data_IF_845535348991
#
_entry.id   IF_845535348991
#
_cell.length_a   1.000
_cell.length_b   1.000
_cell.length_c   1.000
_cell.angle_alpha   90.00
_cell.angle_beta   90.00
_cell.angle_gamma   90.00
#
_symmetry.space_group_name_H-M   'P 1'
#
loop_
_entity.id
_entity.type
_entity.pdbx_description
1 polymer ?
#
# COMPACT_ATOMS: atom_id res chain seq x y z
N UNK A 1 32.41 26.31 16.64
CA UNK A 1 31.15 27.17 17.00
C UNK A 1 29.64 26.18 16.84
N UNK A 2 29.49 25.00 17.88
CA UNK A 2 28.41 23.41 17.83
C UNK A 2 27.30 24.19 17.56
N UNK A 3 26.51 23.89 16.16
CA UNK A 3 25.04 24.02 15.77
C UNK A 3 24.73 22.78 16.78
N UNK A 4 24.07 22.63 17.61
CA UNK A 4 23.50 21.80 18.38
C UNK A 4 22.02 21.44 17.67
N UNK A 5 22.07 20.66 17.11
CA UNK A 5 21.12 20.61 16.44
C UNK A 5 20.41 19.47 17.51
N UNK A 6 19.39 19.82 18.21
CA UNK A 6 18.73 18.56 18.95
C UNK A 6 17.09 18.84 17.94
N UNK A 7 17.73 16.95 17.66
CA UNK A 7 16.51 16.51 17.39
C UNK A 7 15.38 16.39 18.60
N UNK A 8 14.65 17.27 18.28
CA UNK A 8 12.92 16.69 19.26
C UNK A 8 12.29 15.44 18.80
N UNK A 9 11.78 15.07 19.78
CA UNK A 9 11.18 13.74 20.25
C UNK A 9 10.01 13.39 18.76
N UNK A 10 10.15 12.62 18.04
CA UNK A 10 9.55 11.99 17.37
C UNK A 10 8.04 11.76 17.82
N UNK A 11 7.39 12.65 17.24
CA UNK A 11 6.09 12.70 18.07
C UNK A 11 5.05 11.77 16.78
N UNK A 12 4.29 10.84 17.83
CA UNK A 12 3.46 9.69 17.44
C UNK A 12 3.06 9.12 16.26
N UNK A 13 3.42 10.22 15.05
CA UNK A 13 3.21 10.17 14.18
C UNK A 13 3.53 8.66 13.03
N UNK A 14 4.82 8.67 13.68
CA UNK A 14 5.65 7.41 12.85
C UNK A 14 5.23 5.93 13.32
N UNK A 15 3.97 5.90 14.15
CA UNK A 15 3.94 4.27 14.57
C UNK A 15 2.97 3.33 13.65
N UNK A 16 2.69 4.58 12.12
CA UNK A 16 2.55 3.77 11.34
C UNK A 16 2.56 4.30 9.71
N UNK A 17 4.29 4.54 10.13
CA UNK A 17 4.97 4.13 8.40
C UNK A 17 4.88 3.13 8.51
N UNK A 18 4.35 2.86 7.04
CA UNK A 18 4.61 1.32 6.38
C UNK A 18 5.97 1.06 6.48
N UNK A 19 6.44 0.62 7.18
CA UNK A 19 7.71 -0.29 7.23
C UNK A 19 8.47 -0.12 5.36
N UNK A 20 9.31 0.33 5.56
CA UNK A 20 10.19 0.28 4.23
C UNK A 20 9.40 0.41 2.89
N UNK A 21 9.85 1.21 2.04
CA UNK A 21 9.03 1.35 0.82
C UNK A 21 10.21 0.70 -0.35
N UNK A 22 11.45 0.40 -0.18
CA UNK A 22 12.01 -0.64 -0.68
C UNK A 22 11.79 -2.34 -1.15
N UNK A 23 10.93 -2.79 -0.04
CA UNK A 23 10.86 -4.04 0.01
C UNK A 23 8.98 -4.37 -0.32
N UNK A 24 8.50 -3.82 -0.48
CA UNK A 24 6.68 -3.78 -0.41
C UNK A 24 6.19 -3.81 -1.79
N UNK A 25 6.95 -2.79 -2.41
CA UNK A 25 6.11 -2.67 -4.16
C UNK A 25 7.19 -3.03 -4.92
N UNK A 26 6.79 -4.43 -5.18
CA UNK A 26 8.17 -4.76 -6.39
C UNK A 26 7.72 -4.04 -7.99
N UNK A 27 8.66 -3.28 -8.86
CA UNK A 27 8.38 -3.16 -10.14
C UNK A 27 8.15 -4.37 -10.98
N UNK A 28 6.56 -4.22 -11.69
CA UNK A 28 6.37 -5.07 -12.75
C UNK A 28 6.94 -4.92 -13.50
N UNK A 29 7.60 -5.66 -14.47
CA UNK A 29 7.99 -5.73 -16.20
C UNK A 29 6.89 -5.92 -17.10
N UNK A 30 7.48 -5.07 -18.40
CA UNK A 30 6.43 -4.94 -19.52
C UNK A 30 5.78 -6.65 -19.45
N UNK A 31 6.40 -7.35 -19.58
CA UNK A 31 5.92 -8.77 -20.15
C UNK A 31 5.13 -9.10 -18.79
N UNK A 32 4.95 -8.98 -17.53
CA UNK A 32 3.81 -9.29 -16.57
C UNK A 32 2.86 -8.45 -16.81
N UNK A 33 2.97 -7.00 -16.96
CA UNK A 33 1.81 -6.12 -17.19
C UNK A 33 1.02 -6.45 -18.31
N UNK A 34 1.43 -6.63 -19.72
CA UNK A 34 0.99 -7.64 -20.76
C UNK A 34 -0.14 -9.23 -19.80
N UNK A 35 0.62 -9.79 -19.58
CA UNK A 35 0.13 -11.02 -18.41
C UNK A 35 -0.92 -9.90 -17.74
N UNK A 36 -1.15 -9.60 -17.19
CA UNK A 36 -2.45 -8.46 -16.50
C UNK A 36 -3.33 -8.12 -17.03
N UNK A 37 -3.03 -7.59 -18.57
CA UNK A 37 -4.32 -6.86 -19.31
C UNK A 37 -5.42 -7.52 -19.41
N UNK A 38 -5.64 -8.68 -19.69
CA UNK A 38 -6.53 -9.77 -19.80
C UNK A 38 -7.29 -9.76 -18.62
N UNK A 39 -7.27 -9.04 -17.15
CA UNK A 39 -7.89 -9.35 -16.07
C UNK A 39 -8.08 -7.90 -15.68
N UNK A 40 -8.01 -7.02 -16.86
CA UNK A 40 -8.27 -5.18 -16.15
C UNK A 40 -8.58 -4.75 -17.04
N UNK A 41 -9.04 -3.05 -17.05
CA UNK A 41 -9.43 -2.48 -17.99
C UNK A 41 -8.51 -1.31 -18.00
N UNK A 42 -8.31 -0.30 -19.10
CA UNK A 42 -7.71 0.77 -18.94
C UNK A 42 -8.25 1.75 -18.15
N UNK A 43 -7.64 2.56 -17.57
CA UNK A 43 -8.14 3.85 -16.79
C UNK A 43 -7.32 5.07 -17.10
N UNK A 44 -7.35 6.09 -17.47
CA UNK A 44 -6.87 7.49 -17.39
C UNK A 44 -7.14 8.36 -16.64
N UNK A 45 -6.55 9.21 -16.12
CA UNK A 45 -7.05 9.94 -14.90
C UNK A 45 -6.17 11.12 -15.24
N UNK A 46 -6.77 12.29 -14.98
CA UNK A 46 -5.88 13.97 -15.21
C UNK A 46 -4.92 14.64 -14.11
N UNK A 47 -4.28 15.56 -13.65
CA UNK A 47 -3.77 16.10 -12.83
C UNK A 47 -4.87 16.15 -11.63
N UNK A 48 -4.63 15.60 -10.52
CA UNK A 48 -5.34 15.89 -9.45
C UNK A 48 -6.58 15.39 -9.36
N UNK A 49 -6.91 14.23 -10.19
CA UNK A 49 -7.91 12.85 -9.91
C UNK A 49 -7.46 11.97 -8.98
N UNK A 50 -8.73 12.04 -8.74
CA UNK A 50 -8.92 10.72 -7.54
C UNK A 50 -8.61 9.15 -7.74
N UNK A 51 -8.03 8.21 -7.90
CA UNK A 51 -7.77 6.92 -8.17
C UNK A 51 -8.97 6.58 -7.32
N UNK A 52 -8.29 6.53 -5.60
CA UNK A 52 -9.37 6.26 -4.27
C UNK A 52 -9.36 6.84 -3.25
N UNK A 53 -10.34 6.94 -2.86
CA UNK A 53 -10.36 8.17 -1.47
C UNK A 53 -10.77 7.36 0.55
N UNK A 54 -9.77 7.77 0.92
CA UNK A 54 -10.12 7.30 2.45
C UNK A 54 -11.70 7.16 2.47
N UNK A 55 -12.28 5.92 3.28
CA UNK A 55 -13.22 5.88 4.02
C UNK A 55 -14.67 5.26 2.67
N UNK A 56 -14.12 5.44 1.44
CA UNK A 56 -14.67 4.51 0.26
C UNK A 56 -14.13 3.16 0.00
N UNK A 57 -15.04 2.12 -0.80
CA UNK A 57 -14.21 0.94 -1.05
C UNK A 57 -14.34 1.08 -2.50
N UNK A 58 -12.34 0.79 -2.47
CA UNK A 58 -11.79 1.18 -4.05
C UNK A 58 -12.35 0.24 -5.05
N UNK A 59 -12.34 0.48 -6.19
CA UNK A 59 -12.56 0.14 -7.53
C UNK A 59 -11.97 -1.32 -7.76
N UNK A 60 -10.17 -1.40 -7.21
CA UNK A 60 -9.44 -2.43 -7.22
C UNK A 60 -8.23 -2.70 -7.57
N UNK A 61 -7.01 -2.95 -7.71
CA UNK A 61 -5.66 -2.99 -8.05
C UNK A 61 -5.29 -1.80 -8.69
N UNK A 62 -5.06 -1.00 -8.71
CA UNK A 62 -4.46 -0.07 -10.04
C UNK A 62 -2.43 -0.26 -10.81
N UNK A 63 -2.52 -1.14 -11.39
CA UNK A 63 -1.16 -1.04 -12.31
C UNK A 63 -0.78 0.66 -12.50
N UNK A 64 -0.11 0.99 -12.61
CA UNK A 64 0.49 2.20 -12.81
C UNK A 64 1.46 1.73 -14.37
N UNK A 65 0.70 2.62 -15.32
CA UNK A 65 1.60 2.35 -16.62
C UNK A 65 2.18 3.64 -17.22
N UNK A 66 2.36 4.47 -16.78
CA UNK A 66 2.76 5.79 -17.02
C UNK A 66 2.10 7.41 -16.08
N UNK A 67 3.09 8.02 -16.14
CA UNK A 67 2.47 8.92 -14.86
C UNK A 67 3.43 8.79 -13.28
N UNK A 68 2.73 9.28 -12.54
CA UNK A 68 2.78 8.77 -11.20
C UNK A 68 1.40 8.97 -10.23
N UNK A 69 1.46 8.43 -9.25
CA UNK A 69 0.43 8.19 -8.53
C UNK A 69 0.92 8.72 -6.93
N UNK A 70 0.47 9.75 -6.20
CA UNK A 70 0.56 10.30 -4.97
C UNK A 70 0.05 9.70 -3.66
N UNK A 71 0.36 8.75 -2.90
CA UNK A 71 -0.37 8.61 -1.95
C UNK A 71 -0.57 9.21 -0.61
N UNK A 72 -1.49 9.75 0.15
CA UNK A 72 -1.63 10.61 1.27
C UNK A 72 -2.41 10.03 2.44
N UNK A 73 -2.26 10.60 3.32
CA UNK A 73 -2.91 10.03 4.44
C UNK A 73 -3.45 11.24 4.95
N UNK A 74 -4.76 10.69 5.15
CA UNK A 74 -5.66 11.67 6.31
C UNK A 74 -5.66 11.16 7.46
N UNK A 75 -5.54 12.69 8.39
CA UNK A 75 -5.76 12.27 9.82
C UNK A 75 -6.98 12.76 10.73
N UNK A 76 -7.59 12.27 11.73
CA UNK A 76 -8.68 12.60 12.08
C UNK A 76 -9.33 14.12 12.17
N UNK A 77 -8.14 15.12 12.15
CA UNK A 77 -8.14 16.46 12.24
C UNK A 77 -8.14 17.05 10.87
N UNK A 78 -8.18 16.02 9.57
CA UNK A 78 -8.09 16.62 7.88
C UNK A 78 -7.06 17.01 7.67
N UNK A 79 -5.90 16.90 8.00
CA UNK A 79 -4.46 16.86 7.82
C UNK A 79 -4.01 16.03 7.06
N UNK A 80 -3.18 16.08 5.87
CA UNK A 80 -3.07 15.68 4.44
C UNK A 80 -1.24 15.29 4.28
N UNK A 81 -0.96 14.00 4.95
CA UNK A 81 0.43 13.96 4.77
C UNK A 81 0.87 12.88 3.83
N UNK A 82 2.11 13.26 2.79
CA UNK A 82 2.47 12.23 1.77
C UNK A 82 3.08 10.63 2.14
N UNK A 83 2.39 10.23 1.62
CA UNK A 83 3.62 8.63 2.55
C UNK A 83 3.96 7.59 1.32
N UNK A 84 3.74 8.20 -0.22
CA UNK A 84 4.58 7.22 -1.16
C UNK A 84 4.31 7.97 -2.20
N UNK A 85 5.04 8.04 -3.23
CA UNK A 85 4.77 8.42 -4.72
C UNK A 85 4.95 6.81 -5.81
N UNK A 86 3.82 6.75 -6.46
CA UNK A 86 3.99 5.12 -7.28
C UNK A 86 4.34 5.69 -8.58
N UNK A 87 5.14 5.12 -9.08
CA UNK A 87 5.22 5.51 -10.82
C UNK A 87 5.36 4.16 -11.83
N UNK A 88 5.56 4.40 -12.71
CA UNK A 88 5.31 3.40 -13.71
C UNK A 88 5.95 1.64 -13.57
N UNK A 89 5.19 0.77 -13.51
CA UNK A 89 5.35 -0.57 -13.23
C UNK A 89 4.87 -0.74 -11.80
N UNK A 90 4.68 0.10 -11.51
CA UNK A 90 4.29 0.17 -9.68
C UNK A 90 2.97 -0.57 -9.73
N UNK A 91 2.19 -0.94 -8.56
CA UNK A 91 0.73 -1.15 -8.27
C UNK A 91 0.27 -0.95 -7.36
N UNK A 92 -0.63 -0.10 -6.94
CA UNK A 92 -1.73 -0.15 -6.05
C UNK A 92 -2.49 -0.83 -5.11
N UNK A 93 -2.48 -1.68 -4.00
CA UNK A 93 -3.30 -2.38 -4.03
C UNK A 93 -3.29 -2.52 -2.09
N UNK A 94 -4.53 -2.72 -1.49
CA UNK A 94 -4.66 -2.76 -0.61
C UNK A 94 -5.21 -4.01 -0.19
N UNK A 95 -4.82 -5.04 1.11
CA UNK A 95 -5.59 -6.16 0.93
C UNK A 95 -7.14 -5.94 1.68
N UNK A 96 -7.79 -4.86 2.04
CA UNK A 96 -8.73 -4.51 2.07
C UNK A 96 -9.48 -4.46 0.54
N UNK A 97 -8.91 -4.41 -0.38
CA UNK A 97 -9.45 -4.02 -1.71
C UNK A 97 -10.41 -6.00 -1.89
N UNK A 98 -9.71 -7.09 -1.37
CA UNK A 98 -9.93 -8.35 -1.60
C UNK A 98 -11.20 -8.56 -0.68
N UNK A 99 -11.48 -7.51 0.54
CA UNK A 99 -12.35 -7.79 1.42
C UNK A 99 -13.56 -6.83 1.15
N UNK A 100 -13.25 -6.16 0.38
CA UNK A 100 -14.31 -5.04 0.02
C UNK A 100 -14.53 -4.05 1.58
N UNK A 101 -13.26 -3.62 1.69
CA UNK A 101 -12.91 -2.98 3.19
C UNK A 101 -12.50 -1.65 2.23
N UNK A 102 -13.11 -0.41 3.06
CA UNK A 102 -12.10 0.62 2.65
C UNK A 102 -11.48 1.40 2.75
N UNK A 103 -10.87 2.02 1.92
CA UNK A 103 -9.56 2.83 1.50
C UNK A 103 -9.19 3.32 2.73
N UNK A 104 -7.95 3.04 3.00
CA UNK A 104 -7.31 3.70 4.41
C UNK A 104 -6.70 5.45 4.27
N UNK A 105 -6.10 5.52 3.14
CA UNK A 105 -5.35 6.23 2.56
C UNK A 105 -6.35 6.84 1.06
N UNK A 106 -5.47 7.90 0.58
CA UNK A 106 -5.91 8.70 -0.67
C UNK A 106 -5.29 8.38 -1.55
N UNK A 107 -5.41 8.57 -3.22
CA UNK A 107 -4.22 8.51 -3.92
C UNK A 107 -5.28 9.06 -5.24
N UNK A 108 -4.14 10.26 -6.03
CA UNK A 108 -4.31 11.26 -6.58
C UNK A 108 -3.90 11.04 -7.75
N UNK A 109 -4.08 11.09 -8.80
CA UNK A 109 -2.73 11.51 -10.27
C UNK A 109 -2.02 12.82 -10.40
N UNK A 110 -0.83 12.51 -10.28
CA UNK A 110 0.37 13.82 -10.27
C UNK A 110 0.71 13.68 -11.84
N UNK A 111 0.27 14.74 -12.71
CA UNK A 111 -0.18 14.89 -13.73
C UNK A 111 -0.93 13.59 -14.74
N UNK A 112 -0.88 13.90 -15.93
CA UNK A 112 -1.95 12.62 -16.37
C UNK A 112 -1.09 11.64 -16.26
N UNK A 113 -1.94 10.41 -16.47
CA UNK A 113 -1.76 9.11 -15.55
C UNK A 113 -2.67 8.06 -16.12
N UNK A 114 -1.86 6.92 -16.58
CA UNK A 114 -3.11 5.88 -17.46
C UNK A 114 -2.48 4.63 -16.21
N UNK A 115 -3.25 3.80 -16.04
CA UNK A 115 -3.58 3.09 -15.34
C UNK A 115 -4.45 1.72 -15.70
N UNK A 116 -3.65 0.52 -15.44
CA UNK A 116 -4.29 -0.66 -15.59
C UNK A 116 -5.38 -1.31 -14.08
N UNK A 117 -6.78 -0.89 -14.73
CA UNK A 117 -7.48 -1.24 -12.99
C UNK A 117 -8.21 -2.50 -12.95
N UNK A 118 -7.76 -3.67 -12.38
CA UNK A 118 -7.92 -4.63 -12.05
C UNK A 118 -9.23 -4.87 -10.84
N UNK A 119 -10.61 -5.32 -10.95
CA UNK A 119 -11.21 -5.24 -10.19
C UNK A 119 -11.05 -6.73 -9.37
N UNK A 120 -11.71 -6.84 -8.22
CA UNK A 120 -11.28 -7.79 -7.22
C UNK A 120 -11.11 -9.27 -7.38
N UNK A 121 -13.12 -9.53 -8.21
CA UNK A 121 -12.90 -10.41 -8.71
C UNK A 121 -12.10 -11.25 -9.83
N UNK A 122 -11.43 -9.98 -10.40
CA UNK A 122 -10.89 -10.30 -12.05
C UNK A 122 -9.32 -10.92 -10.74
N UNK A 123 -8.71 -9.99 -10.27
CA UNK A 123 -7.60 -10.05 -9.27
C UNK A 123 -7.59 -11.29 -8.43
N UNK A 124 -8.65 -12.03 -7.75
CA UNK A 124 -8.84 -13.10 -7.96
C UNK A 124 -8.31 -14.31 -8.79
N UNK A 125 -9.20 -13.76 -10.13
CA UNK A 125 -8.88 -14.63 -11.35
C UNK A 125 -7.29 -14.46 -11.72
N UNK A 126 -6.73 -13.81 -11.52
CA UNK A 126 -5.31 -13.43 -11.86
C UNK A 126 -4.38 -14.18 -11.04
N UNK A 127 -4.89 -14.11 -9.58
CA UNK A 127 -4.03 -14.99 -8.44
C UNK A 127 -3.93 -16.17 -8.73
N UNK A 128 -5.34 -16.67 -9.06
CA UNK A 128 -5.02 -18.76 -9.71
C UNK A 128 -4.53 -18.40 -11.03
N UNK A 129 -4.95 -17.68 -12.28
CA UNK A 129 -4.26 -17.80 -13.53
C UNK A 129 -2.51 -17.96 -13.42
N UNK A 130 -2.49 -16.84 -13.05
CA UNK A 130 -1.11 -16.34 -12.79
C UNK A 130 -0.11 -16.48 -11.79
N UNK A 131 -0.07 -17.94 -11.14
CA UNK A 131 0.60 -18.43 -9.79
C UNK A 131 1.61 -17.84 -9.39
N UNK A 132 3.01 -17.50 -10.47
CA UNK A 132 4.26 -16.64 -10.16
C UNK A 132 3.84 -15.61 -9.51
N UNK A 133 3.61 -14.42 -10.91
CA UNK A 133 2.78 -13.23 -10.42
C UNK A 133 2.12 -12.89 -9.41
N UNK A 134 1.08 -13.69 -8.98
CA UNK A 134 0.24 -13.94 -8.34
C UNK A 134 0.57 -13.60 -6.74
N UNK A 135 1.73 -15.10 -6.29
CA UNK A 135 2.13 -14.88 -5.84
C UNK A 135 3.58 -13.55 -5.33
N UNK A 136 3.76 -13.74 -6.18
CA UNK A 136 4.59 -11.54 -5.77
C UNK A 136 3.78 -10.60 -5.38
N UNK A 137 2.59 -10.45 -5.99
CA UNK A 137 1.78 -9.54 -5.44
C UNK A 137 1.38 -9.77 -4.23
N UNK A 138 0.99 -10.90 -3.56
CA UNK A 138 0.60 -10.90 -2.63
C UNK A 138 1.66 -10.88 -1.58
N UNK A 139 2.75 -11.41 -1.79
CA UNK A 139 3.66 -11.30 -0.98
C UNK A 139 4.21 -9.60 -0.68
N UNK A 140 3.90 -8.71 -1.58
CA UNK A 140 3.92 -7.11 -1.76
C UNK A 140 2.76 -6.45 -0.92
N UNK A 141 1.68 -7.29 -0.72
CA UNK A 141 0.26 -6.86 0.19
C UNK A 141 0.62 -7.33 1.40
N UNK A 142 1.29 -8.30 1.58
CA UNK A 142 1.28 -9.54 2.98
C UNK A 142 2.10 -8.70 4.32
N UNK A 143 3.15 -7.79 3.93
CA UNK A 143 3.73 -7.41 4.99
C UNK A 143 3.23 -6.56 6.12
N UNK A 144 2.47 -5.99 5.74
CA UNK A 144 0.68 -5.31 6.67
C UNK A 144 -0.02 -6.26 7.42
N UNK A 145 0.07 -7.67 7.17
CA UNK A 145 -0.75 -8.38 7.67
C UNK A 145 -0.13 -10.10 8.16
N UNK A 146 -0.64 -10.33 9.31
CA UNK A 146 -0.79 -9.72 10.77
C UNK A 146 0.66 -8.40 11.19
N UNK A 147 -0.15 -7.31 11.66
CA UNK A 147 0.81 -6.78 12.18
C UNK A 147 1.70 -7.76 13.16
N UNK A 148 3.06 -7.59 13.32
CA UNK A 148 3.69 -8.63 14.12
C UNK A 148 3.42 -7.92 15.29
N UNK A 149 2.65 -9.05 16.32
CA UNK A 149 1.97 -8.81 17.63
C UNK A 149 3.45 -8.84 17.69
N UNK A 150 3.85 -8.06 18.19
CA UNK A 150 4.91 -7.71 19.08
C UNK A 150 4.47 -8.72 20.35
N UNK A 151 5.01 -10.18 20.56
CA UNK A 151 5.72 -10.87 21.52
C UNK A 151 5.71 -10.13 22.54
N UNK A 152 4.76 -9.77 23.06
CA UNK A 152 4.96 -9.33 24.66
C UNK A 152 5.63 -10.56 25.22
N UNK A 153 6.97 -10.00 25.63
CA UNK A 153 7.51 -11.69 26.37
C UNK A 153 6.72 -10.29 27.82
N UNK A 154 5.65 -10.87 28.26
CA UNK A 154 5.27 -11.49 29.68
C UNK A 154 5.78 -12.54 29.86
N UNK A 155 7.54 -12.38 30.00
CA UNK A 155 8.30 -13.03 30.76
C UNK A 155 7.06 -12.92 31.89
N UNK A 156 6.39 -13.81 32.09
CA UNK A 156 5.80 -14.62 33.58
C UNK A 156 7.01 -15.41 34.48
N UNK A 157 7.11 -13.78 34.88
CA UNK A 157 7.95 -14.03 35.87
C UNK A 157 6.84 -14.69 37.15
N UNK A 158 6.90 -15.80 37.37
CA UNK A 158 6.52 -16.73 38.28
C UNK A 158 7.09 -16.77 39.63
N UNK A 159 7.25 -15.84 40.34
CA UNK A 159 7.85 -15.80 41.77
C UNK A 159 6.80 -17.02 42.39
N UNK A 160 6.73 -18.14 41.92
CA UNK A 160 6.78 -18.61 42.89
C UNK A 160 7.72 -19.45 43.59
N UNK A 161 8.57 -19.26 44.46
CA UNK A 161 8.77 -20.11 45.69
C UNK A 161 9.46 -19.60 47.10
N UNK A 162 8.64 -18.62 47.38
CA UNK A 162 8.92 -18.98 48.52
C UNK A 162 8.32 -19.56 49.57
N UNK A 163 9.02 -21.10 49.41
CA UNK A 163 8.18 -22.19 50.54
C UNK A 163 9.57 -21.98 51.79
#
# INVERSE_FOLDING_TARGET
>A
MSADTTAGPATGADAYAFPRHEQTFPTLTHHEIERMRRFGELRSYKDGEALFETGKVGPGMFVVLSGHVAITQRDGLGHVTPVIDQGPGQFLAEIGQLSSRVALVDGHAEGDVDTLLIPPDQLRALLVAEAELGERIMRALAPAWPPKARASNTATDNPSDAA
#
